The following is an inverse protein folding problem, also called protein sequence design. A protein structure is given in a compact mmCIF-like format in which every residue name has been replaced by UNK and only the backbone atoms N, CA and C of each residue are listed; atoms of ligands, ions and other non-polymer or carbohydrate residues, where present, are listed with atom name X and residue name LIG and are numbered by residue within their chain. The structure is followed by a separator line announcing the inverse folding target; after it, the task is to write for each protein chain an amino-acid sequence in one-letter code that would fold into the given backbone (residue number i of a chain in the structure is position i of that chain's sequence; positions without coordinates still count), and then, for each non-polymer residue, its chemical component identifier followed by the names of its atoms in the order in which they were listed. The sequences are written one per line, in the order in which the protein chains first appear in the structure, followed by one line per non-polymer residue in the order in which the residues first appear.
data_IF_395409537119
#
_entry.id   IF_395409537119
#
_cell.length_a   1.000
_cell.length_b   1.000
_cell.length_c   1.000
_cell.angle_alpha   90.00
_cell.angle_beta   90.00
_cell.angle_gamma   90.00
#
_symmetry.space_group_name_H-M   'P 1'
#
loop_
_entity.id
_entity.type
_entity.pdbx_description
1 polymer ?
#
# COMPACT_ATOMS: atom_id res chain seq x y z
N UNK A 1 18.79 -15.19 9.04
CA UNK A 1 17.99 -15.02 9.37
C UNK A 1 17.94 -14.09 10.69
N UNK A 2 18.08 -14.90 12.29
CA UNK A 2 17.66 -14.53 13.21
C UNK A 2 18.45 -13.61 13.83
N UNK A 3 19.67 -13.65 13.37
CA UNK A 3 21.04 -12.81 13.73
C UNK A 3 20.23 -11.31 12.75
N UNK A 4 19.78 -11.09 11.82
CA UNK A 4 19.72 -10.07 11.25
C UNK A 4 18.11 -9.16 11.36
N UNK A 5 17.63 -9.77 11.91
CA UNK A 5 15.95 -10.10 11.67
C UNK A 5 15.42 -9.71 13.54
N UNK A 6 15.86 -7.95 13.84
CA UNK A 6 14.96 -7.46 15.01
C UNK A 6 13.45 -6.92 14.69
N UNK A 7 12.66 -7.24 16.16
CA UNK A 7 11.06 -7.25 16.19
C UNK A 7 10.90 -6.06 17.16
N UNK A 8 10.41 -5.21 17.08
CA UNK A 8 10.18 -3.61 18.03
C UNK A 8 9.25 -4.76 19.22
N UNK A 9 9.74 -4.42 20.12
CA UNK A 9 8.83 -5.33 21.11
C UNK A 9 7.39 -4.25 21.55
N UNK A 10 7.34 -2.75 20.79
CA UNK A 10 6.15 -2.31 20.76
C UNK A 10 5.21 -2.29 19.69
N UNK A 11 5.66 -3.00 18.53
CA UNK A 11 4.97 -3.72 17.80
C UNK A 11 3.42 -4.66 18.49
N UNK A 12 2.48 -4.38 18.10
CA UNK A 12 1.05 -5.37 18.05
C UNK A 12 0.81 -6.59 17.76
N UNK A 13 0.09 -7.50 18.21
CA UNK A 13 0.35 -9.05 18.28
C UNK A 13 -0.84 -8.96 17.20
N UNK A 14 -0.92 -9.36 16.14
CA UNK A 14 -2.54 -9.81 15.61
C UNK A 14 -2.80 -10.87 15.91
N UNK A 15 -3.69 -11.34 16.82
CA UNK A 15 -4.25 -12.83 17.58
C UNK A 15 -5.27 -13.40 16.64
N UNK A 16 -5.28 -14.97 16.80
CA UNK A 16 -6.34 -15.65 15.95
C UNK A 16 -7.34 -14.82 16.13
N UNK A 17 -7.64 -14.19 17.21
CA UNK A 17 -9.30 -13.90 17.28
C UNK A 17 -9.78 -12.33 16.68
N UNK A 18 -8.44 -11.79 16.21
CA UNK A 18 -8.60 -10.93 15.41
C UNK A 18 -8.82 -11.17 13.57
N UNK A 19 -8.26 -12.42 13.27
CA UNK A 19 -8.99 -13.02 12.04
C UNK A 19 -10.47 -13.15 11.96
N UNK A 20 -11.04 -13.97 13.10
CA UNK A 20 -11.89 -13.72 13.39
C UNK A 20 -12.96 -13.18 13.24
N UNK A 21 -12.74 -12.01 14.21
CA UNK A 21 -13.64 -10.70 14.31
C UNK A 21 -13.68 -9.85 13.03
N UNK A 22 -12.12 -9.71 11.90
CA UNK A 22 -12.21 -9.61 10.98
C UNK A 22 -13.31 -10.06 9.98
N UNK A 23 -13.34 -11.36 9.91
CA UNK A 23 -14.51 -12.02 9.28
C UNK A 23 -15.81 -12.26 9.70
N UNK A 24 -16.23 -11.60 11.22
CA UNK A 24 -17.39 -11.57 11.73
C UNK A 24 -17.71 -10.57 11.19
N UNK A 25 -16.99 -9.11 10.97
CA UNK A 25 -17.36 -7.91 10.83
C UNK A 25 -17.84 -7.32 9.54
N UNK A 26 -16.77 -7.99 8.38
CA UNK A 26 -16.99 -8.12 6.83
C UNK A 26 -18.53 -8.68 6.32
N UNK A 27 -18.80 -9.89 7.02
CA UNK A 27 -20.18 -10.85 7.09
C UNK A 27 -21.16 -9.98 7.86
N UNK A 28 -20.93 -9.23 8.47
CA UNK A 28 -21.96 -8.26 9.08
C UNK A 28 -22.44 -7.19 8.61
N UNK A 29 -21.51 -6.68 7.60
CA UNK A 29 -21.49 -5.90 6.34
C UNK A 29 -22.68 -5.70 5.68
N UNK A 30 -22.44 -7.08 4.97
CA UNK A 30 -23.21 -7.51 3.70
C UNK A 30 -22.97 -6.73 2.27
N UNK A 31 -23.66 -5.96 1.60
CA UNK A 31 -23.10 -5.43 0.49
C UNK A 31 -22.36 -3.81 0.83
N UNK A 32 -21.62 -3.90 1.93
CA UNK A 32 -20.99 -2.54 2.06
C UNK A 32 -19.79 -2.78 2.18
N UNK A 33 -19.33 -4.28 2.04
CA UNK A 33 -17.75 -5.08 2.56
C UNK A 33 -17.31 -3.59 1.83
N UNK A 34 -15.87 -3.30 2.73
CA UNK A 34 -14.80 -3.10 2.49
C UNK A 34 -14.04 -3.52 1.87
N UNK A 35 -14.22 -5.06 1.71
CA UNK A 35 -13.11 -6.14 1.31
C UNK A 35 -11.97 -6.39 1.40
N UNK A 36 -11.61 -6.60 3.23
CA UNK A 36 -10.50 -6.83 4.09
C UNK A 36 -9.56 -8.25 3.36
N UNK A 37 -8.30 -8.13 3.64
CA UNK A 37 -7.46 -9.51 3.52
C UNK A 37 -7.94 -10.45 4.03
N UNK A 38 -9.02 -10.21 5.37
CA UNK A 38 -9.34 -11.02 6.22
C UNK A 38 -7.68 -11.76 7.21
N UNK A 39 -6.95 -11.33 7.39
CA UNK A 39 -5.96 -11.13 8.18
C UNK A 39 -5.89 -10.28 9.56
N UNK A 40 -7.09 -9.51 9.91
CA UNK A 40 -6.95 -9.24 11.22
C UNK A 40 -6.42 -8.17 11.69
N UNK A 41 -6.42 -7.14 10.57
CA UNK A 41 -5.65 -5.74 10.24
C UNK A 41 -6.12 -5.30 10.97
N UNK A 42 -7.90 -4.82 10.66
CA UNK A 42 -8.58 -3.38 11.38
C UNK A 42 -8.50 -3.73 12.94
N UNK A 43 -8.94 -5.07 13.34
CA UNK A 43 -9.16 -5.35 14.74
C UNK A 43 -7.91 -5.09 15.68
N UNK A 44 -6.96 -5.27 14.82
CA UNK A 44 -5.75 -5.23 15.64
C UNK A 44 -5.54 -3.92 15.72
N UNK A 45 -5.35 -3.21 14.89
CA UNK A 45 -5.32 -1.60 14.83
C UNK A 45 -6.64 -1.03 16.29
N UNK A 46 -8.03 -1.76 15.78
CA UNK A 46 -8.94 -1.23 17.20
C UNK A 46 -8.45 -1.02 18.28
N UNK A 47 -7.64 -2.70 18.28
CA UNK A 47 -7.24 -3.19 19.42
C UNK A 47 -6.13 -1.46 20.36
N UNK A 48 -5.55 -1.76 19.32
CA UNK A 48 -4.12 -0.62 19.73
C UNK A 48 -5.07 0.52 20.19
N UNK A 49 -5.41 1.08 18.96
CA UNK A 49 -6.18 2.10 19.17
C UNK A 49 -6.97 2.33 20.84
N UNK A 50 -7.51 1.32 20.99
CA UNK A 50 -8.52 1.28 22.59
C UNK A 50 -7.74 1.21 23.70
N UNK A 51 -6.39 0.66 23.62
CA UNK A 51 -5.31 0.94 24.48
C UNK A 51 -5.83 -0.93 25.50
N UNK A 52 -6.01 -1.64 24.32
CA UNK A 52 -6.56 -3.03 24.52
C UNK A 52 -5.80 -4.05 23.93
N UNK A 53 -5.06 -3.73 23.47
CA UNK A 53 -4.03 -5.05 22.39
C UNK A 53 -2.64 -5.48 23.08
N UNK A 54 -2.65 -6.54 22.65
CA UNK A 54 -1.01 -7.20 23.21
C UNK A 54 0.02 -6.75 22.00
N UNK A 55 1.08 -6.32 22.93
CA UNK A 55 2.22 -6.38 22.26
C UNK A 55 3.30 -7.33 22.02
N UNK A 56 4.42 -7.36 21.23
CA UNK A 56 5.64 -8.06 21.43
C UNK A 56 6.36 -8.19 22.66
N UNK A 57 6.46 -7.16 23.30
CA UNK A 57 7.23 -6.86 24.34
C UNK A 57 5.69 -7.59 25.90
N UNK A 58 4.97 -7.68 25.69
CA UNK A 58 4.40 -9.00 26.55
C UNK A 58 4.34 -9.92 26.42
N UNK A 59 4.82 -10.73 25.50
CA UNK A 59 5.10 -12.14 25.68
C UNK A 59 6.06 -12.51 26.40
N UNK A 60 7.14 -11.43 27.00
CA UNK A 60 7.94 -11.68 27.85
C UNK A 60 7.52 -11.12 29.38
N UNK A 61 6.32 -10.87 29.41
CA UNK A 61 5.80 -9.97 31.11
C UNK A 61 4.12 -10.27 31.18
N UNK A 62 3.81 -11.66 31.35
CA UNK A 62 2.70 -11.90 32.13
C UNK A 62 1.56 -12.11 30.47
N UNK A 63 2.44 -12.74 29.93
CA UNK A 63 1.79 -12.84 28.61
C UNK A 63 0.42 -13.71 28.63
N UNK A 64 0.24 -14.65 28.99
CA UNK A 64 -0.67 -16.19 29.44
C UNK A 64 -2.37 -15.11 30.12
N UNK A 65 -1.76 -14.18 30.98
CA UNK A 65 -3.12 -13.51 31.70
C UNK A 65 -3.26 -12.70 31.04
N UNK A 66 -2.70 -11.94 30.13
CA UNK A 66 -2.91 -10.71 29.20
C UNK A 66 -3.75 -11.01 27.62
N UNK A 67 -3.29 -12.48 27.52
CA UNK A 67 -3.99 -13.02 26.33
C UNK A 67 -5.39 -13.22 26.69
N UNK A 68 -5.50 -14.12 27.90
CA UNK A 68 -6.66 -14.31 28.45
C UNK A 68 -7.71 -13.97 27.98
N UNK A 69 -7.66 -12.12 28.98
CA UNK A 69 -8.47 -11.52 29.29
C UNK A 69 -8.95 -10.56 27.10
N UNK A 70 -7.50 -10.57 26.66
CA UNK A 70 -8.06 -10.07 25.40
C UNK A 70 -8.92 -10.94 24.50
N UNK A 71 -8.31 -12.29 24.99
CA UNK A 71 -9.49 -13.54 24.03
C UNK A 71 -10.63 -12.89 24.84
N UNK A 72 -11.10 -13.29 26.00
CA UNK A 72 -12.40 -13.30 26.31
C UNK A 72 -13.31 -12.25 25.73
N UNK A 73 -12.39 -11.04 25.87
CA UNK A 73 -13.41 -9.88 25.08
C UNK A 73 -13.76 -10.02 23.66
N UNK A 74 -12.76 -10.66 22.77
CA UNK A 74 -13.04 -11.31 21.32
C UNK A 74 -14.05 -12.07 21.28
N UNK A 75 -14.03 -12.78 22.37
CA UNK A 75 -15.07 -13.96 22.41
C UNK A 75 -16.62 -13.42 22.74
N UNK A 76 -16.94 -12.64 23.52
CA UNK A 76 -17.99 -11.83 24.19
C UNK A 76 -18.53 -11.05 22.77
N UNK A 77 -17.35 -10.32 21.57
CA UNK A 77 -17.78 -9.94 20.79
C UNK A 77 -18.45 -10.53 19.75
N UNK A 78 -17.73 -12.34 19.52
CA UNK A 78 -18.20 -12.98 18.60
C UNK A 78 -19.44 -13.40 18.51
N UNK A 79 -19.23 -13.73 19.85
CA UNK A 79 -21.20 -14.33 20.55
C UNK A 79 -22.06 -13.18 20.60
N UNK A 80 -21.94 -12.10 20.80
CA UNK A 80 -22.55 -11.00 20.48
C UNK A 80 -23.52 -10.38 18.93
N UNK A 81 -22.33 -11.04 17.80
CA UNK A 81 -22.64 -11.11 16.26
C UNK A 81 -22.86 -12.45 15.92
N UNK A 82 -23.34 -13.45 16.73
CA UNK A 82 -23.81 -14.84 16.75
C UNK A 82 -22.90 -15.21 15.39
N UNK A 83 -21.60 -15.36 15.45
CA UNK A 83 -20.39 -15.71 14.66
C UNK A 83 -20.06 -16.63 15.08
N UNK A 84 -20.21 -18.09 14.19
CA UNK A 84 -19.71 -19.37 15.25
C UNK A 84 -18.01 -19.75 14.41
N UNK A 85 -17.23 -20.20 15.34
CA UNK A 85 -15.98 -20.05 15.12
C UNK A 85 -15.18 -21.31 15.75
N UNK A 86 -14.46 -22.12 15.29
CA UNK A 86 -13.33 -22.77 15.99
C UNK A 86 -11.96 -21.95 15.93
N UNK A 87 -11.55 -21.62 17.28
CA UNK A 87 -10.24 -21.35 17.32
C UNK A 87 -9.03 -22.69 17.70
N UNK A 88 -9.34 -23.50 17.97
CA UNK A 88 -8.25 -24.50 18.70
C UNK A 88 -6.83 -24.87 18.25
N UNK A 89 -7.55 -25.13 16.55
CA UNK A 89 -6.03 -25.46 15.76
C UNK A 89 -5.30 -23.96 15.18
N UNK A 90 -5.72 -23.25 15.26
CA UNK A 90 -5.34 -21.52 14.66
C UNK A 90 -4.77 -21.47 15.95
N UNK A 91 -5.35 -21.29 17.38
CA UNK A 91 -4.60 -20.84 18.52
C UNK A 91 -3.00 -21.35 18.74
N UNK A 92 -3.36 -22.69 19.09
CA UNK A 92 -2.28 -23.91 18.82
C UNK A 92 -0.99 -23.51 18.26
N UNK A 93 -1.30 -23.35 16.98
CA UNK A 93 -0.47 -22.59 15.94
C UNK A 93 0.12 -21.30 16.00
N UNK A 94 -0.52 -20.74 16.65
CA UNK A 94 -0.14 -19.08 16.68
C UNK A 94 0.60 -19.41 18.03
N UNK A 95 0.35 -19.51 19.34
CA UNK A 95 0.80 -19.73 20.25
C UNK A 95 2.41 -20.27 20.44
N UNK A 96 2.57 -21.73 19.16
CA UNK A 96 4.08 -22.30 19.05
C UNK A 96 4.47 -20.95 17.80
N UNK A 97 4.19 -20.56 17.64
CA UNK A 97 4.67 -18.95 16.75
C UNK A 97 5.01 -17.77 17.72
N UNK A 98 4.14 -18.27 18.46
CA UNK A 98 5.02 -16.69 19.95
C UNK A 98 6.49 -17.27 20.53
N UNK A 99 6.30 -19.30 20.65
CA UNK A 99 6.88 -19.24 21.40
C UNK A 99 8.47 -19.37 20.47
N UNK A 100 8.34 -19.33 18.97
CA UNK A 100 9.18 -19.32 17.82
C UNK A 100 9.97 -17.54 17.80
N UNK A 101 8.65 -16.95 17.81
CA UNK A 101 8.96 -15.14 17.63
C UNK A 101 10.11 -14.87 18.90
N UNK A 102 9.75 -15.59 20.20
CA UNK A 102 11.29 -15.70 21.36
C UNK A 102 12.51 -15.58 21.44
N UNK A 103 12.43 -16.49 19.64
CA UNK A 103 14.01 -16.82 19.09
C UNK A 103 14.90 -15.73 18.38
N UNK A 104 14.27 -14.63 18.43
CA UNK A 104 14.37 -13.51 17.52
C UNK A 104 14.51 -12.10 18.73
N UNK A 105 15.61 -11.40 18.17
CA UNK A 105 16.40 -10.11 18.93
C UNK A 105 15.19 -9.79 19.37
N UNK A 106 14.42 -9.50 20.17
CA UNK A 106 13.21 -8.47 20.69
C UNK A 106 13.63 -6.83 21.22
N UNK A 107 13.61 -5.79 20.26
CA UNK A 107 14.42 -4.60 20.32
C UNK A 107 13.55 -3.55 21.07
N UNK A 108 14.25 -2.67 21.91
CA UNK A 108 13.30 -1.38 21.48
C UNK A 108 14.17 -0.31 20.59
N UNK A 109 13.05 -1.00 19.31
CA UNK A 109 13.77 -0.40 17.90
C UNK A 109 13.71 1.04 17.64
N UNK A 110 13.12 1.95 18.04
CA UNK A 110 13.06 3.32 18.21
C UNK A 110 14.78 3.58 18.71
N UNK A 111 15.21 3.15 19.63
CA UNK A 111 16.64 3.00 20.36
C UNK A 111 17.52 2.77 19.07
N UNK A 112 17.26 1.73 18.45
CA UNK A 112 18.06 1.27 17.69
C UNK A 112 18.58 1.96 16.34
N UNK A 113 17.56 2.21 15.38
CA UNK A 113 17.58 3.80 14.46
C UNK A 113 17.93 4.60 14.55
N UNK A 114 17.20 5.12 16.11
CA UNK A 114 17.60 6.63 16.50
C UNK A 114 19.18 6.76 16.53
N UNK A 115 20.30 5.46 16.75
CA UNK A 115 21.37 5.14 16.84
C UNK A 115 22.35 5.02 15.48
N UNK A 116 21.59 4.44 14.74
CA UNK A 116 22.19 4.44 13.36
C UNK A 116 22.35 5.79 12.79
N UNK A 117 21.28 5.95 13.00
CA UNK A 117 21.09 7.85 12.16
C UNK A 117 21.76 8.48 13.08
N UNK A 118 22.24 8.14 14.28
CA UNK A 118 23.61 9.50 14.72
C UNK A 118 24.83 8.90 14.18
N UNK A 119 25.34 7.35 13.96
CA UNK A 119 26.00 7.20 13.58
C UNK A 119 26.38 7.31 12.13
N UNK A 120 25.28 8.39 11.43
CA UNK A 120 25.45 8.59 9.81
C UNK A 120 25.53 7.22 8.89
N UNK A 121 24.53 5.81 9.51
CA UNK A 121 24.05 5.15 8.51
C UNK A 121 22.64 5.67 7.66
N UNK A 122 22.88 4.96 6.88
CA UNK A 122 21.92 4.62 5.80
C UNK A 122 20.58 3.47 6.41
N UNK A 123 19.53 4.64 6.66
CA UNK A 123 17.89 3.59 7.16
C UNK A 123 17.12 3.81 6.03
N UNK A 124 16.84 2.62 5.47
CA UNK A 124 15.53 2.57 4.10
C UNK A 124 14.16 2.35 5.03
N UNK A 125 13.11 3.14 5.20
CA UNK A 125 12.23 2.89 5.40
C UNK A 125 11.05 2.17 4.24
N UNK A 126 10.65 1.00 4.17
CA UNK A 126 9.99 0.15 3.34
C UNK A 126 8.41 0.47 4.12
N UNK A 127 7.56 1.57 2.70
CA UNK A 127 6.17 1.54 3.00
C UNK A 127 5.28 0.32 2.36
N UNK A 128 4.17 0.30 3.38
CA UNK A 128 3.11 -0.53 2.88
C UNK A 128 1.86 0.26 3.32
N UNK A 129 0.49 0.30 2.91
CA UNK A 129 0.52 -0.02 1.70
C UNK A 129 0.28 1.12 0.84
N UNK A 130 -0.23 1.43 0.01
CA UNK A 130 -0.04 2.98 -0.72
C UNK A 130 -0.91 3.96 -0.33
N UNK A 131 -0.69 5.61 -0.55
CA UNK A 131 -1.38 6.25 -0.02
C UNK A 131 -3.23 6.56 -0.37
N UNK A 132 -3.74 5.98 -1.10
CA UNK A 132 -4.82 6.24 -1.47
C UNK A 132 -5.73 4.80 -0.35
N UNK A 133 -4.83 4.33 0.45
CA UNK A 133 -5.27 3.24 1.09
C UNK A 133 -5.02 3.76 2.55
N UNK A 134 -4.43 5.02 2.84
CA UNK A 134 -4.11 5.32 3.91
C UNK A 134 -5.20 5.61 4.97
N UNK A 135 -5.29 5.59 5.96
CA UNK A 135 -6.67 6.04 6.86
C UNK A 135 -7.11 7.05 7.05
N UNK A 136 -6.70 8.03 6.62
CA UNK A 136 -7.00 9.16 7.34
C UNK A 136 -6.74 10.39 5.85
N UNK A 137 -6.14 9.80 4.55
CA UNK A 137 -5.81 10.48 3.33
C UNK A 137 -6.22 9.32 2.41
N UNK A 138 -6.72 7.96 1.96
CA UNK A 138 -7.07 7.51 1.15
C UNK A 138 -8.75 7.32 0.98
N UNK A 139 -9.27 7.13 0.01
CA UNK A 139 -11.06 6.91 -0.09
C UNK A 139 -11.86 5.98 0.77
N UNK A 140 -11.99 6.69 1.77
CA UNK A 140 -12.14 6.55 3.01
C UNK A 140 -13.38 6.17 3.11
N UNK A 141 -14.23 4.72 3.12
CA UNK A 141 -14.27 4.03 4.30
C UNK A 141 -13.31 2.32 3.61
N UNK A 142 -12.94 2.47 2.42
CA UNK A 142 -11.97 1.77 1.61
C UNK A 142 -10.93 1.47 1.82
N UNK A 143 -10.24 1.43 2.94
CA UNK A 143 -8.46 1.72 3.01
C UNK A 143 -7.88 0.85 4.33
N UNK A 144 -7.11 0.83 4.48
CA UNK A 144 -6.65 -0.06 5.62
C UNK A 144 -6.68 0.67 6.83
N UNK A 145 -6.09 -0.07 7.78
CA UNK A 145 -6.38 0.83 8.91
C UNK A 145 -5.33 0.95 9.94
N UNK A 146 -4.34 1.99 8.92
CA UNK A 146 -2.92 2.63 9.42
C UNK A 146 -2.76 3.01 8.68
N UNK A 147 -1.80 4.00 8.93
CA UNK A 147 -1.19 5.44 7.98
C UNK A 147 0.00 4.98 7.15
N UNK A 148 -0.36 4.65 5.31
CA UNK A 148 0.36 4.11 4.67
C UNK A 148 1.46 5.75 4.14
N UNK A 149 1.00 6.98 4.16
CA UNK A 149 2.24 8.08 3.92
C UNK A 149 3.17 7.93 4.33
N UNK A 150 3.95 8.96 4.42
CA UNK A 150 5.78 9.26 5.03
C UNK A 150 5.71 9.30 6.34
N UNK A 151 4.82 10.12 6.59
CA UNK A 151 4.60 10.22 8.40
C UNK A 151 4.24 9.39 9.24
N UNK A 152 4.13 7.88 8.28
CA UNK A 152 4.25 6.45 9.10
C UNK A 152 5.38 6.05 9.42
N UNK A 153 6.23 6.25 8.79
CA UNK A 153 7.84 5.95 9.13
C UNK A 153 8.17 6.53 10.78
N UNK A 154 7.95 8.43 10.59
CA UNK A 154 8.10 8.64 12.14
C UNK A 154 7.42 7.92 13.04
N UNK A 155 6.33 7.77 13.10
CA UNK A 155 5.35 7.45 14.17
C UNK A 155 5.40 5.95 14.20
N UNK A 156 5.52 4.99 13.13
CA UNK A 156 6.32 3.84 13.39
C UNK A 156 7.56 3.47 13.90
N UNK A 157 8.40 3.71 13.26
CA UNK A 157 9.90 3.90 13.48
C UNK A 157 10.39 4.65 15.06
N UNK A 158 9.92 5.37 15.09
CA UNK A 158 10.03 6.43 16.50
C UNK A 158 11.45 7.59 15.69
N UNK A 159 11.33 7.71 14.42
CA UNK A 159 12.05 8.56 13.79
C UNK A 159 11.28 10.22 13.98
N UNK A 160 12.03 11.23 14.20
CA UNK A 160 11.88 12.65 14.62
C UNK A 160 11.16 12.96 12.40
N UNK A 161 10.52 13.43 11.93
CA UNK A 161 9.84 14.48 11.29
C UNK A 161 10.76 14.93 10.25
N UNK A 162 11.86 15.79 11.29
CA UNK A 162 12.94 16.63 10.84
C UNK A 162 14.26 15.46 10.21
N UNK A 163 14.29 14.45 10.50
CA UNK A 163 15.32 13.47 9.86
C UNK A 163 15.01 12.88 9.05
N UNK A 164 13.87 12.78 8.45
CA UNK A 164 13.34 11.96 7.04
C UNK A 164 14.27 13.34 5.62
N UNK A 165 14.99 11.93 5.03
CA UNK A 165 15.52 12.74 4.20
C UNK A 165 14.93 12.38 2.79
N UNK A 166 15.18 11.77 1.76
CA UNK A 166 14.64 11.46 0.64
C UNK A 166 13.44 10.70 0.88
N UNK A 167 12.26 10.94 0.10
CA UNK A 167 11.12 10.24 -0.19
C UNK A 167 10.80 9.79 -1.56
N UNK A 168 11.22 8.83 -1.81
CA UNK A 168 11.00 7.63 -3.37
C UNK A 168 8.92 7.41 -3.62
N UNK A 169 9.20 8.09 -4.06
CA UNK A 169 7.24 7.93 -4.55
C UNK A 169 7.74 6.68 -5.48
N UNK A 170 6.47 5.92 -5.65
CA UNK A 170 6.81 4.18 -6.18
C UNK A 170 5.31 4.41 -6.47
N UNK A 171 4.77 4.14 -8.04
CA UNK A 171 3.84 4.43 -9.11
C UNK A 171 3.88 3.17 -9.74
N UNK A 172 2.68 2.84 -10.38
CA UNK A 172 3.01 2.07 -11.84
C UNK A 172 2.60 3.30 -12.84
N UNK A 173 2.74 2.77 -13.80
CA UNK A 173 2.70 3.61 -15.44
C UNK A 173 0.92 3.50 -15.54
N UNK A 174 0.25 2.74 -14.67
CA UNK A 174 -1.39 2.51 -14.77
C UNK A 174 -2.26 2.07 -13.47
N UNK A 175 -2.97 2.43 -13.17
CA UNK A 175 -3.50 2.39 -12.21
C UNK A 175 -4.45 0.91 -11.64
N UNK A 176 -3.98 0.40 -10.62
CA UNK A 176 -4.97 -0.92 -10.56
C UNK A 176 -5.22 -0.86 -9.10
N UNK A 177 -6.72 -1.55 -8.22
CA UNK A 177 -7.22 -1.30 -7.27
C UNK A 177 -7.80 -3.18 -6.84
N UNK A 178 -7.59 -3.35 -5.65
CA UNK A 178 -7.93 -4.34 -5.00
C UNK A 178 -9.15 -4.53 -4.05
N UNK A 179 -10.01 -4.84 -4.12
CA UNK A 179 -11.13 -4.46 -3.45
C UNK A 179 -12.37 -3.81 -3.75
N UNK A 180 -13.08 -3.60 -2.92
CA UNK A 180 -14.58 -2.41 -3.41
C UNK A 180 -13.78 -0.83 -3.41
N UNK A 181 -14.68 -0.23 -3.08
CA UNK A 181 -14.29 1.61 -3.38
C UNK A 181 -14.27 1.94 -4.68
N UNK A 182 -14.06 3.18 -4.72
CA UNK A 182 -14.15 4.64 -5.55
C UNK A 182 -13.33 4.11 -6.66
N UNK A 183 -13.17 3.89 -8.07
CA UNK A 183 -12.01 3.84 -8.74
C UNK A 183 -12.05 4.92 -10.03
N UNK A 184 -12.13 6.01 -10.60
CA UNK A 184 -12.21 6.99 -11.20
C UNK A 184 -11.80 6.84 -12.49
N UNK A 185 -10.37 6.15 -12.67
CA UNK A 185 -9.96 5.92 -13.83
C UNK A 185 -10.12 4.18 -14.59
N UNK A 186 -10.88 3.47 -13.78
CA UNK A 186 -11.39 2.45 -13.92
C UNK A 186 -11.89 1.87 -15.36
N UNK A 187 -11.35 0.73 -16.15
CA UNK A 187 -11.68 0.52 -17.57
C UNK A 187 -12.82 -0.98 -17.60
N UNK A 188 -13.26 -0.84 -18.13
CA UNK A 188 -14.53 -1.81 -18.04
C UNK A 188 -14.63 -2.23 -19.37
N UNK A 189 -13.91 -2.07 -20.36
CA UNK A 189 -13.41 -2.82 -21.90
C UNK A 189 -12.06 -3.10 -22.14
N UNK A 190 -12.31 -3.68 -23.58
CA UNK A 190 -11.36 -4.78 -23.65
C UNK A 190 -9.66 -3.84 -23.45
N UNK A 191 -9.72 -2.88 -23.22
CA UNK A 191 -8.10 -1.99 -23.05
C UNK A 191 -7.97 -2.36 -21.36
N UNK A 192 -8.75 -2.40 -20.31
CA UNK A 192 -8.26 -2.89 -18.79
C UNK A 192 -8.32 -4.19 -18.74
N UNK A 193 -8.92 -5.06 -19.28
CA UNK A 193 -8.76 -6.45 -19.57
C UNK A 193 -7.35 -6.84 -20.14
N UNK A 194 -6.93 -6.39 -21.69
CA UNK A 194 -5.32 -5.93 -21.72
C UNK A 194 -4.49 -5.44 -21.09
N UNK A 195 -4.98 -5.03 -20.27
CA UNK A 195 -3.78 -4.16 -19.49
C UNK A 195 -3.73 -4.91 -17.63
N UNK A 196 -4.96 -5.77 -17.34
CA UNK A 196 -4.96 -6.72 -16.31
C UNK A 196 -4.09 -8.34 -16.71
N UNK A 197 -3.88 -8.36 -17.99
CA UNK A 197 -3.34 -9.48 -18.51
C UNK A 197 -2.25 -9.31 -18.71
N UNK A 198 -1.52 -8.34 -19.23
CA UNK A 198 -0.18 -7.96 -19.31
C UNK A 198 0.77 -7.72 -18.01
N UNK A 199 -0.07 -6.90 -17.43
CA UNK A 199 0.36 -6.59 -15.85
C UNK A 199 0.53 -7.53 -14.90
N UNK A 200 -0.14 -9.25 -15.08
CA UNK A 200 -0.27 -10.30 -14.45
C UNK A 200 -1.36 -9.63 -12.88
N UNK A 201 -2.11 -9.01 -13.02
CA UNK A 201 -2.83 -8.28 -12.51
C UNK A 201 -3.43 -8.93 -11.57
N UNK A 202 -3.17 -10.07 -10.95
CA UNK A 202 -4.11 -11.29 -10.04
C UNK A 202 -3.52 -11.28 -8.08
N UNK A 203 -4.92 -11.54 -7.59
CA UNK A 203 -3.92 -11.57 -6.14
C UNK A 203 -3.17 -12.85 -6.00
N UNK A 204 -1.86 -12.57 -5.45
CA UNK A 204 -0.87 -14.15 -5.32
C UNK A 204 -1.61 -14.82 -4.24
N UNK A 205 -2.17 -14.83 -3.25
CA UNK A 205 -2.97 -15.92 -2.78
C UNK A 205 -4.37 -16.05 -3.08
N UNK A 206 -5.17 -15.25 -3.23
CA UNK A 206 -6.66 -15.41 -3.99
C UNK A 206 -7.29 -15.44 -5.05
N UNK A 207 -6.29 -15.04 -6.27
CA UNK A 207 -6.16 -15.52 -7.55
C UNK A 207 -7.30 -14.40 -8.25
N UNK A 208 -7.79 -13.05 -7.25
CA UNK A 208 -8.71 -12.14 -7.63
C UNK A 208 -7.94 -11.21 -8.00
N UNK A 209 -8.53 -11.50 -9.88
CA UNK A 209 -8.75 -10.20 -10.61
C UNK A 209 -8.41 -8.90 -10.23
N UNK A 210 -7.62 -8.24 -10.46
CA UNK A 210 -7.50 -6.96 -9.67
C UNK A 210 -8.30 -5.61 -10.87
N UNK A 211 -8.58 -4.85 -10.12
CA UNK A 211 -9.22 -3.88 -11.37
C UNK A 211 -8.45 -2.48 -12.02
N UNK A 212 -8.09 -2.54 -13.45
CA UNK A 212 -7.12 -1.91 -13.86
C UNK A 212 -7.82 -0.86 -14.62
N UNK A 213 -6.80 0.52 -14.66
CA UNK A 213 -7.34 1.65 -15.39
C UNK A 213 -6.11 2.44 -15.32
N UNK A 214 -6.43 3.51 -16.51
CA UNK A 214 -5.36 4.53 -16.68
C UNK A 214 -5.17 5.66 -15.70
N UNK A 215 -3.29 5.75 -15.92
CA UNK A 215 -2.86 6.60 -14.82
C UNK A 215 -4.16 8.02 -14.44
N UNK A 216 -3.88 7.98 -13.01
CA UNK A 216 -4.62 8.87 -12.35
C UNK A 216 -3.53 10.04 -11.63
N UNK A 217 -3.52 11.29 -12.97
CA UNK A 217 -2.59 12.48 -12.29
C UNK A 217 -3.11 13.11 -10.72
N UNK A 218 -4.55 13.03 -11.20
CA UNK A 218 -5.01 13.80 -10.12
C UNK A 218 -5.03 13.06 -8.39
N UNK A 219 -5.10 11.85 -8.65
CA UNK A 219 -4.34 11.02 -6.88
C UNK A 219 -3.41 11.27 -7.05
N UNK A 220 -2.57 11.10 -8.11
CA UNK A 220 -0.58 11.20 -7.72
C UNK A 220 -0.09 12.13 -7.36
N UNK A 221 -0.73 13.71 -7.74
CA UNK A 221 -0.19 14.55 -7.59
C UNK A 221 -0.57 15.04 -5.82
N UNK A 222 -1.77 14.79 -5.88
CA UNK A 222 -2.47 14.55 -3.95
C UNK A 222 -1.26 13.49 -2.98
N UNK A 223 -1.14 12.46 -4.03
CA UNK A 223 -0.39 11.44 -3.27
C UNK A 223 1.08 12.09 -2.97
N UNK A 224 1.81 12.64 -4.10
CA UNK A 224 3.31 13.64 -3.96
C UNK A 224 3.07 14.63 -3.13
N UNK A 225 1.89 15.74 -2.64
CA UNK A 225 1.77 16.57 -1.69
C UNK A 225 1.81 16.05 -0.60
N UNK A 226 0.91 15.10 -0.14
CA UNK A 226 0.84 14.59 1.19
C UNK A 226 1.84 13.92 1.79
N UNK A 227 3.04 13.17 0.86
CA UNK A 227 3.77 12.57 1.40
C UNK A 227 5.38 13.25 1.00
N UNK A 228 5.31 14.49 0.58
CA UNK A 228 6.83 15.21 0.12
C UNK A 228 7.62 14.91 -0.52
N UNK A 229 7.41 14.02 -1.61
CA UNK A 229 7.80 13.35 -2.68
C UNK A 229 9.22 14.21 -3.19
N UNK A 230 10.15 13.35 -3.11
CA UNK A 230 11.51 13.99 -3.61
C UNK A 230 11.92 13.36 -4.66
N UNK A 231 11.39 11.97 -5.01
CA UNK A 231 11.96 11.50 -6.25
C UNK A 231 10.62 10.35 -6.61
N UNK A 232 10.20 10.03 -8.10
CA UNK A 232 9.30 9.01 -8.38
C UNK A 232 9.88 8.05 -8.99
N UNK A 233 9.61 6.97 -8.92
CA UNK A 233 9.75 5.53 -9.84
C UNK A 233 8.85 4.53 -10.09
N UNK A 234 8.96 4.81 -11.45
CA UNK A 234 7.51 4.35 -12.04
C UNK A 234 7.80 2.88 -12.76
N UNK A 235 7.08 1.76 -12.20
CA UNK A 235 7.27 0.94 -12.44
C UNK A 235 6.01 0.20 -13.16
N UNK A 236 6.10 -0.92 -14.32
CA UNK A 236 5.64 -1.56 -14.99
C UNK A 236 5.38 -0.58 -16.07
N UNK A 237 6.15 -0.01 -16.93
CA UNK A 237 5.70 0.47 -17.65
C UNK A 237 5.70 -0.28 -19.13
N UNK A 238 6.37 -1.77 -19.44
CA UNK A 238 6.10 -2.25 -20.11
C UNK A 238 4.51 -3.28 -20.28
N UNK A 239 3.89 -2.98 -19.69
CA UNK A 239 2.70 -3.23 -19.72
C UNK A 239 1.76 -2.29 -20.95
N UNK A 240 2.50 -0.83 -21.41
CA UNK A 240 1.89 -0.01 -22.00
C UNK A 240 2.30 -0.42 -23.54
N UNK A 241 3.45 -0.96 -23.74
CA UNK A 241 4.10 -1.68 -24.57
C UNK A 241 3.37 -1.41 -25.76
N UNK A 242 2.29 -1.85 -25.77
CA UNK A 242 1.84 -2.32 -26.79
C UNK A 242 0.41 -1.47 -27.20
N UNK A 243 0.17 -0.71 -26.47
CA UNK A 243 -1.17 0.37 -26.86
C UNK A 243 -0.73 1.22 -28.08
N UNK A 244 -1.54 1.87 -28.65
CA UNK A 244 -1.59 2.68 -29.70
C UNK A 244 -1.37 4.14 -29.00
N UNK A 245 -2.39 4.11 -28.38
CA UNK A 245 -3.18 5.47 -27.45
C UNK A 245 -3.22 5.34 -25.76
N UNK A 246 -2.31 5.66 -25.26
CA UNK A 246 -2.56 6.24 -23.66
C UNK A 246 -2.92 7.26 -23.13
N UNK A 247 -4.01 7.34 -22.24
CA UNK A 247 -4.50 8.35 -21.26
C UNK A 247 -3.96 8.16 -20.03
N UNK A 248 -4.19 8.91 -19.50
CA UNK A 248 -3.61 10.04 -18.33
C UNK A 248 -4.97 11.01 -17.58
N UNK A 249 -5.49 10.78 -16.78
CA UNK A 249 -6.39 11.47 -16.23
C UNK A 249 -5.38 12.38 -15.20
N UNK A 250 -6.11 14.02 -15.67
CA UNK A 250 -5.56 15.51 -15.78
C UNK A 250 -6.28 15.97 -14.56
N UNK A 251 -7.82 15.65 -14.84
CA UNK A 251 -8.45 16.66 -14.09
C UNK A 251 -9.94 15.78 -14.08
N UNK A 252 -10.68 16.03 -12.69
CA UNK A 252 -11.77 15.58 -12.70
C UNK A 252 -12.72 16.24 -13.23
N UNK A 253 -14.11 15.72 -13.37
CA UNK A 253 -15.24 16.55 -13.57
C UNK A 253 -16.06 16.30 -12.54
N UNK A 254 -16.59 16.81 -11.24
CA UNK A 254 -17.71 16.96 -10.41
C UNK A 254 -18.29 17.86 -10.59
N UNK A 255 -19.53 17.74 -10.63
CA UNK A 255 -21.00 18.61 -10.72
C UNK A 255 -21.03 19.50 -11.88
N UNK A 256 -20.48 18.84 -12.97
CA UNK A 256 -20.01 19.83 -14.16
C UNK A 256 -18.69 20.84 -13.52
N UNK A 257 -17.98 21.41 -12.59
CA UNK A 257 -16.85 21.39 -13.10
C UNK A 257 -15.65 20.86 -12.99
N UNK A 258 -14.18 21.61 -13.69
CA UNK A 258 -13.68 20.45 -13.94
C UNK A 258 -12.56 20.85 -12.26
N UNK A 259 -12.04 19.73 -11.88
CA UNK A 259 -11.42 20.28 -10.52
C UNK A 259 -9.83 19.52 -11.08
N UNK A 260 -8.73 19.61 -10.70
CA UNK A 260 -7.54 19.81 -10.54
C UNK A 260 -6.83 18.82 -9.12
N UNK A 261 -7.25 18.82 -8.24
CA UNK A 261 -7.45 18.29 -6.73
C UNK A 261 -7.94 17.06 -6.45
N UNK A 262 -7.55 16.34 -5.78
CA UNK A 262 -8.46 15.15 -4.87
C UNK A 262 -9.33 15.61 -3.86
N UNK A 263 -10.50 14.94 -4.34
CA UNK A 263 -11.85 15.86 -3.11
C UNK A 263 -11.79 15.05 -2.24
N UNK A 264 -12.47 15.17 -1.25
CA UNK A 264 -12.96 14.67 0.19
C UNK A 264 -13.67 13.37 -0.25
N UNK A 265 -14.81 13.16 -0.88
CA UNK A 265 -15.79 12.49 -1.77
C UNK A 265 -15.56 12.09 -3.03
N UNK A 266 -15.01 10.30 -3.29
CA UNK A 266 -15.25 10.49 -4.75
C UNK A 266 -16.07 9.08 -5.62
N UNK A 267 -16.88 8.68 -4.19
CA UNK A 267 -18.08 7.75 -4.42
C UNK A 267 -18.97 8.01 -5.59
N UNK A 268 -19.51 9.55 -5.75
CA UNK A 268 -19.63 9.75 -6.83
C UNK A 268 -20.02 10.66 -7.75
N UNK A 269 -20.68 10.58 -8.99
CA UNK A 269 -20.21 11.48 -10.24
C UNK A 269 -18.98 12.24 -10.53
N UNK A 270 -17.85 11.66 -10.31
CA UNK A 270 -16.58 11.89 -10.49
C UNK A 270 -15.96 11.37 -11.72
N UNK A 271 -16.52 12.30 -12.89
CA UNK A 271 -15.86 11.42 -14.61
C UNK A 271 -14.29 12.20 -14.63
N UNK A 272 -13.68 11.16 -15.16
CA UNK A 272 -12.23 11.74 -15.53
C UNK A 272 -12.14 11.72 -16.73
N UNK A 273 -11.22 13.49 -16.69
CA UNK A 273 -10.99 13.92 -18.00
C UNK A 273 -9.21 13.46 -18.33
N UNK A 274 -9.21 12.95 -19.84
CA UNK A 274 -8.18 12.44 -19.92
C UNK A 274 -7.19 13.28 -21.00
N UNK A 275 -5.59 13.59 -20.79
CA UNK A 275 -5.29 13.69 -22.07
C UNK A 275 -5.04 12.24 -22.69
N UNK A 276 -4.38 12.32 -24.18
CA UNK A 276 -4.43 11.38 -24.86
C UNK A 276 -3.01 11.66 -25.25
N UNK A 277 -2.03 10.59 -25.22
CA UNK A 277 -0.41 10.52 -26.04
C UNK A 277 -0.44 9.24 -26.92
N UNK A 278 0.12 9.54 -27.39
CA UNK A 278 0.92 8.69 -28.50
C UNK A 278 1.95 7.36 -27.30
N UNK A 279 0.73 6.07 -27.93
CA UNK A 279 1.74 5.30 -27.55
C UNK A 279 2.80 4.59 -28.40
N UNK A 280 3.63 4.01 -27.93
CA UNK A 280 5.31 3.66 -28.43
C UNK A 280 5.51 2.45 -29.42
N UNK A 281 4.21 1.67 -29.09
CA UNK A 281 4.49 0.14 -29.84
C UNK A 281 5.39 -0.92 -30.28
N UNK A 282 6.31 -0.64 -28.93
CA UNK A 282 7.98 -1.31 -28.64
C UNK A 282 8.33 -1.84 -27.75
N UNK A 283 8.67 -3.04 -27.46
CA UNK A 283 8.78 -4.01 -26.39
C UNK A 283 10.54 -3.49 -25.71
N UNK A 284 10.16 -2.62 -24.69
CA UNK A 284 11.05 -1.86 -23.81
C UNK A 284 12.05 -2.63 -23.29
N UNK A 285 11.89 -4.09 -22.94
CA UNK A 285 12.30 -4.89 -21.70
C UNK A 285 13.33 -5.42 -21.86
N UNK A 286 14.00 -5.03 -23.18
CA UNK A 286 15.86 -5.42 -23.19
C UNK A 286 16.61 -4.05 -23.07
N UNK A 287 15.76 -2.80 -23.27
CA UNK A 287 16.87 -1.60 -23.01
C UNK A 287 17.50 -1.51 -21.71
N UNK A 288 18.48 -0.48 -21.30
CA UNK A 288 19.35 -0.81 -20.41
C UNK A 288 19.35 0.72 -19.99
N UNK A 289 19.29 1.73 -20.64
CA UNK A 289 19.58 3.09 -20.67
C UNK A 289 18.49 3.84 -21.22
N UNK A 290 18.33 5.14 -20.63
CA UNK A 290 16.94 6.14 -21.30
C UNK A 290 17.45 6.58 -22.31
N UNK A 291 18.68 6.49 -23.08
CA UNK A 291 18.73 7.18 -24.61
C UNK A 291 18.19 5.64 -25.64
N UNK A 292 18.10 4.70 -25.06
CA UNK A 292 17.67 3.29 -25.84
C UNK A 292 16.26 3.78 -25.65
N UNK A 293 15.36 4.53 -25.23
CA UNK A 293 13.79 4.77 -24.77
C UNK A 293 13.31 5.04 -26.43
N UNK A 294 12.10 5.16 -26.82
CA UNK A 294 11.27 5.35 -27.76
C UNK A 294 11.08 6.98 -27.57
N UNK A 295 10.75 8.01 -28.52
CA UNK A 295 10.44 9.35 -28.56
C UNK A 295 9.32 9.42 -27.56
N UNK A 296 8.45 8.64 -28.46
CA UNK A 296 6.81 8.70 -27.43
C UNK A 296 6.99 8.06 -26.12
N UNK A 297 7.93 7.18 -25.91
CA UNK A 297 7.97 7.06 -23.96
C UNK A 297 8.64 7.90 -23.60
N UNK A 298 9.74 8.87 -24.24
CA UNK A 298 10.77 9.89 -23.64
C UNK A 298 9.78 10.76 -23.26
N UNK A 299 8.64 11.23 -24.32
CA UNK A 299 7.46 11.94 -24.44
C UNK A 299 6.24 12.14 -23.27
N UNK A 300 6.04 10.50 -22.97
CA UNK A 300 5.09 10.30 -21.83
C UNK A 300 6.39 10.56 -20.30
N UNK A 301 6.98 10.50 -20.20
CA UNK A 301 8.13 10.16 -19.25
C UNK A 301 8.08 11.92 -18.83
N UNK A 302 8.07 12.50 -19.65
CA UNK A 302 8.20 14.21 -19.77
C UNK A 302 7.41 15.00 -19.48
N UNK A 303 5.89 14.65 -20.04
CA UNK A 303 4.62 15.01 -19.64
C UNK A 303 4.13 14.36 -17.72
N UNK A 304 4.54 13.41 -17.82
CA UNK A 304 4.17 12.85 -16.23
C UNK A 304 4.64 13.37 -15.38
N UNK A 305 6.58 13.92 -15.42
CA UNK A 305 7.18 14.99 -14.98
C UNK A 305 6.70 16.67 -14.66
N UNK A 306 6.28 16.80 -15.85
CA UNK A 306 5.20 18.30 -15.94
C UNK A 306 4.63 18.37 -14.96
N UNK A 307 3.44 17.57 -15.01
CA UNK A 307 2.38 17.27 -14.32
C UNK A 307 2.80 17.40 -12.63
N UNK A 308 3.63 16.13 -12.50
CA UNK A 308 4.01 16.63 -10.88
C UNK A 308 4.78 16.98 -10.48
N UNK A 309 5.58 17.73 -10.98
CA UNK A 309 6.80 18.77 -10.26
C UNK A 309 7.76 18.00 -10.17
N UNK A 310 7.79 16.46 -10.35
CA UNK A 310 9.09 15.79 -9.45
C UNK A 310 9.39 14.66 -10.56
N UNK A 311 10.67 14.40 -10.49
CA UNK A 311 11.67 13.78 -11.49
C UNK A 311 11.26 12.38 -11.27
N UNK A 312 10.95 11.72 -12.15
CA UNK A 312 11.11 10.42 -12.11
C UNK A 312 12.45 9.66 -12.26
N UNK A 313 13.14 9.40 -11.27
CA UNK A 313 14.72 8.84 -11.33
C UNK A 313 14.97 8.00 -11.65
N UNK A 314 13.18 6.34 -11.34
CA UNK A 314 13.86 5.75 -12.23
C UNK A 314 11.98 4.91 -12.75
N UNK A 315 12.83 3.91 -13.54
CA UNK A 315 11.99 3.22 -14.55
C UNK A 315 12.14 1.91 -14.20
N UNK A 316 11.18 0.94 -14.33
CA UNK A 316 11.04 -0.42 -14.61
C UNK A 316 10.22 -0.45 -16.17
N UNK A 317 11.16 -1.11 -16.84
CA UNK A 317 10.23 -1.51 -18.36
C UNK A 317 10.35 -3.09 -17.89
N UNK A 318 10.48 -3.85 -16.76
CA UNK A 318 9.62 -5.02 -16.73
C UNK A 318 10.02 -5.64 -15.51
N UNK A 319 9.77 -7.13 -15.04
CA UNK A 319 9.73 -7.60 -13.83
C UNK A 319 11.10 -8.02 -13.14
N UNK A 320 12.27 -7.90 -14.08
CA UNK A 320 13.39 -8.13 -13.73
C UNK A 320 14.01 -7.32 -13.13
N UNK A 321 15.10 -7.18 -12.05
CA UNK A 321 15.99 -6.50 -11.15
C UNK A 321 17.08 -5.91 -12.44
N UNK A 322 17.61 -6.22 -13.09
CA UNK A 322 17.76 -5.60 -14.01
C UNK A 322 17.53 -4.71 -14.87
N UNK A 323 16.12 -4.88 -15.07
CA UNK A 323 15.18 -3.52 -16.01
C UNK A 323 14.62 -2.63 -15.08
N UNK A 324 15.23 -1.95 -14.59
CA UNK A 324 15.10 -0.69 -13.64
C UNK A 324 16.61 -0.31 -14.25
N UNK A 325 15.55 1.25 -14.62
CA UNK A 325 16.84 2.45 -15.19
C UNK A 325 16.52 3.51 -14.64
N UNK A 326 17.69 3.96 -14.12
CA UNK A 326 18.07 5.13 -13.65
C UNK A 326 18.01 6.28 -14.57
N UNK A 327 17.59 7.30 -14.22
CA UNK A 327 17.23 8.27 -15.31
C UNK A 327 18.17 9.28 -15.34
N UNK A 328 18.15 9.84 -13.97
CA UNK A 328 19.68 11.17 -13.48
C UNK A 328 20.17 10.50 -12.38
N UNK A 329 21.43 10.46 -12.87
CA UNK A 329 23.04 10.30 -11.66
C UNK A 329 23.12 11.15 -10.97
N UNK A 330 22.93 11.25 -9.52
CA UNK A 330 23.84 12.60 -8.76
C UNK A 330 25.10 13.09 -9.08
#
# INVERSE_FOLDING_TARGET
MKERLHISKKAHLILPTHRLLDAAYEAAKGDAKVGTTGKGIGPTYTDKVSRNGIRVGDILHGFERKYAVAKARHEQILKSLNYEYDLTEQEKAWMEGVEYLKQFSLVDSEHEINNFLREEKSVLCEGAQGTMLDIDFGSYPFVTSSNTVCAGACTGLGVAPNRIGEVYGIFKAYCTRVGAGPFPTELFDETGDKMCTLGHEFGSVTGRKRRCGWIDLVALKYSVMVNGVTKLIMMKSDVLDTFQTIKACVAYRLNGEEIDYFPYDIEENLEPVYAELPGWMTDMTKMKSEDEFPEEFNAYLTFLEEQLGVEIKIVSVGPDREQTIERYTE
#
